data_IF_785329127577
#
_entry.id   IF_785329127577
#
_cell.length_a   1.000
_cell.length_b   1.000
_cell.length_c   1.000
_cell.angle_alpha   90.00
_cell.angle_beta   90.00
_cell.angle_gamma   90.00
#
_symmetry.space_group_name_H-M   'P 1'
#
loop_
_entity.id
_entity.type
_entity.pdbx_description
1 polymer ?
#
# COMPACT_ATOMS: atom_id res chain seq x y z
N UNK A 1 -0.80 3.33 -1.97
CA UNK A 1 -0.90 1.76 -1.11
C UNK A 1 -0.01 1.70 -0.13
N UNK A 2 0.81 2.18 0.35
CA UNK A 2 1.87 2.08 1.24
C UNK A 2 1.26 1.57 2.28
N UNK A 3 2.03 0.78 3.35
CA UNK A 3 1.46 0.23 4.98
C UNK A 3 0.23 0.83 5.28
N UNK A 4 0.06 2.42 5.66
CA UNK A 4 -1.50 2.96 6.14
C UNK A 4 -2.28 2.47 5.23
N UNK A 5 -2.36 2.51 3.73
CA UNK A 5 -3.76 2.14 3.35
C UNK A 5 -3.55 0.53 2.73
N UNK A 6 -2.91 0.10 2.78
CA UNK A 6 -2.60 -1.38 3.15
C UNK A 6 -3.33 -1.89 4.52
N UNK A 7 -3.63 -1.08 5.17
CA UNK A 7 -3.71 -1.38 6.37
C UNK A 7 -5.32 -1.33 6.45
N UNK A 8 -5.58 0.38 5.74
CA UNK A 8 -7.33 0.32 5.78
C UNK A 8 -7.99 -0.48 4.79
N UNK A 9 -7.41 -0.89 3.66
CA UNK A 9 -8.00 -2.31 3.20
C UNK A 9 -8.19 -3.46 4.16
N UNK A 10 -7.02 -3.91 4.63
CA UNK A 10 -6.78 -4.79 5.44
C UNK A 10 -8.41 -5.26 6.55
N UNK A 11 -8.26 -3.56 7.15
CA UNK A 11 -9.17 -3.16 8.48
C UNK A 11 -10.96 -3.42 7.56
N UNK A 12 -11.61 -3.14 6.21
CA UNK A 12 -12.53 -3.38 5.50
C UNK A 12 -12.63 -4.56 5.34
N UNK A 13 -11.52 -5.49 4.95
CA UNK A 13 -12.05 -7.09 4.76
C UNK A 13 -12.06 -8.13 5.78
N UNK A 14 -11.79 -7.28 7.04
CA UNK A 14 -11.73 -8.02 8.04
C UNK A 14 -13.42 -7.45 8.93
N UNK A 15 -14.11 -7.03 8.74
CA UNK A 15 -14.91 -6.32 9.11
C UNK A 15 -16.03 -7.58 7.66
N UNK A 16 -15.57 -7.43 6.75
CA UNK A 16 -16.69 -8.08 5.86
C UNK A 16 -16.77 -9.48 5.91
N UNK A 17 -15.65 -10.09 6.61
CA UNK A 17 -15.42 -11.39 6.72
C UNK A 17 -15.80 -11.95 7.87
N UNK A 18 -16.19 -10.77 8.87
CA UNK A 18 -16.87 -10.86 10.12
C UNK A 18 -18.31 -10.85 9.63
N UNK A 19 -19.10 -10.37 8.20
CA UNK A 19 -20.37 -10.49 8.38
C UNK A 19 -20.89 -9.03 8.10
N UNK A 20 -20.04 -8.06 8.46
CA UNK A 20 -20.74 -6.73 8.32
C UNK A 20 -21.03 -6.41 6.45
N UNK A 21 -21.86 -5.17 6.12
CA UNK A 21 -21.98 -4.86 4.93
C UNK A 21 -20.80 -4.14 4.75
N UNK A 22 -20.02 -3.64 3.68
CA UNK A 22 -19.03 -2.49 3.69
C UNK A 22 -18.97 -1.94 2.45
N UNK A 23 -18.71 -0.59 2.38
CA UNK A 23 -19.02 0.41 0.99
C UNK A 23 -17.98 -0.39 -0.20
N UNK A 24 -18.42 0.19 -1.49
CA UNK A 24 -16.86 0.04 -2.44
C UNK A 24 -16.06 0.88 -1.99
N UNK A 25 -14.84 -0.41 -2.49
CA UNK A 25 -13.77 0.34 -1.67
C UNK A 25 -12.48 0.48 -3.16
N UNK A 26 -12.03 1.73 -3.16
CA UNK A 26 -10.96 1.89 -4.30
C UNK A 26 -9.67 2.02 -3.55
N UNK A 27 -9.14 1.95 -4.60
CA UNK A 27 -7.13 2.52 -3.73
C UNK A 27 -6.66 2.86 -4.77
N UNK A 28 -6.05 4.67 -5.22
CA UNK A 28 -4.86 4.53 -6.17
C UNK A 28 -3.75 4.40 -5.28
N UNK A 29 -2.62 4.10 -6.52
CA UNK A 29 -1.16 3.94 -6.06
C UNK A 29 -0.34 4.21 -7.44
N UNK A 30 0.20 5.35 -7.30
CA UNK A 30 0.68 5.77 -8.43
C UNK A 30 2.03 5.06 -8.69
N UNK A 31 2.42 3.89 -7.69
CA UNK A 31 3.50 2.95 -8.13
C UNK A 31 3.17 1.79 -8.78
N UNK A 32 3.80 1.18 -9.41
CA UNK A 32 3.64 0.03 -10.62
C UNK A 32 3.24 -1.21 -9.42
N UNK A 33 3.64 -1.40 -8.02
CA UNK A 33 2.94 -2.39 -7.00
C UNK A 33 3.06 -1.60 -5.33
N UNK A 34 2.58 -2.18 -4.98
CA UNK A 34 2.08 -1.49 -3.34
C UNK A 34 3.24 -1.86 -2.55
N UNK A 35 3.24 -1.10 -0.96
CA UNK A 35 4.64 -1.05 -0.31
C UNK A 35 4.77 0.00 -0.32
N UNK A 36 4.03 1.13 -0.96
CA UNK A 36 4.96 2.71 -0.57
C UNK A 36 6.41 2.89 -0.58
N UNK A 37 7.07 3.15 0.60
CA UNK A 37 8.73 3.43 1.13
C UNK A 37 9.28 2.15 0.79
N UNK A 38 8.51 0.98 1.21
CA UNK A 38 9.19 -0.04 0.95
C UNK A 38 9.62 -0.74 -0.24
N UNK A 39 8.26 -0.54 -1.38
CA UNK A 39 8.60 -0.91 -2.74
C UNK A 39 9.93 0.27 -3.30
N UNK A 40 11.14 -0.54 -3.19
CA UNK A 40 12.33 -0.45 -3.69
C UNK A 40 12.70 0.20 -5.25
N UNK A 41 12.77 1.14 -5.37
CA UNK A 41 13.87 1.98 -6.49
C UNK A 41 14.65 2.06 -6.85
N UNK A 42 15.36 1.90 -7.71
CA UNK A 42 16.72 2.43 -8.46
C UNK A 42 16.54 4.12 -9.06
N UNK A 43 15.60 4.25 -8.96
CA UNK A 43 15.04 5.91 -9.51
C UNK A 43 15.27 7.04 -8.55
N UNK A 44 16.00 7.95 -9.09
CA UNK A 44 16.08 9.08 -8.09
C UNK A 44 15.15 10.12 -8.69
N UNK A 45 14.72 11.70 -8.37
CA UNK A 45 14.33 12.65 -8.92
C UNK A 45 13.39 12.31 -9.31
N UNK A 46 13.10 11.96 -10.75
CA UNK A 46 11.28 11.29 -11.61
C UNK A 46 11.66 10.05 -11.41
N UNK A 47 10.46 9.27 -11.45
CA UNK A 47 9.90 7.77 -12.22
C UNK A 47 9.94 7.63 -13.38
N UNK A 48 9.42 6.71 -13.56
CA UNK A 48 9.34 6.62 -15.65
C UNK A 48 8.26 7.70 -16.44
N UNK A 49 7.26 7.94 -15.28
CA UNK A 49 6.37 8.61 -15.52
C UNK A 49 6.39 10.07 -15.74
N UNK A 50 7.23 10.98 -15.02
CA UNK A 50 8.03 12.01 -14.71
C UNK A 50 7.26 13.05 -13.64
N UNK A 51 6.75 11.85 -12.48
CA UNK A 51 6.64 11.67 -11.60
C UNK A 51 7.54 12.02 -10.29
N UNK A 52 7.46 12.78 -9.21
CA UNK A 52 9.09 12.51 -8.21
C UNK A 52 8.54 11.39 -7.45
N UNK A 53 10.01 10.16 -7.50
CA UNK A 53 10.46 9.30 -7.00
C UNK A 53 9.46 9.35 -5.43
N UNK A 54 8.73 8.18 -5.22
CA UNK A 54 7.72 8.15 -3.94
C UNK A 54 9.27 7.65 -2.82
N UNK A 55 10.06 6.48 -2.87
CA UNK A 55 10.59 5.87 -2.48
C UNK A 55 11.77 6.64 -2.03
N UNK A 56 11.72 6.32 -0.46
CA UNK A 56 13.71 7.13 -0.08
C UNK A 56 14.57 6.17 0.34
N UNK A 57 14.30 4.44 0.55
CA UNK A 57 14.81 3.45 1.36
C UNK A 57 16.26 3.39 0.40
N UNK A 58 17.23 2.82 0.49
CA UNK A 58 18.55 2.69 -0.31
C UNK A 58 18.80 1.02 -0.14
N UNK A 59 19.72 0.95 -0.78
CA UNK A 59 20.41 -0.42 -0.80
C UNK A 59 20.86 -0.38 0.54
N UNK A 60 20.70 -2.03 1.09
CA UNK A 60 21.94 -2.40 2.35
C UNK A 60 20.80 -1.63 3.47
N UNK A 61 19.40 -0.98 3.26
CA UNK A 61 18.74 -1.02 4.35
C UNK A 61 17.97 -1.96 5.24
N UNK A 62 18.49 -1.69 6.60
CA UNK A 62 17.57 -3.08 7.64
C UNK A 62 16.81 -2.00 8.60
N UNK A 63 15.80 -2.90 8.86
CA UNK A 63 14.88 -2.20 9.96
C UNK A 63 15.89 -1.20 11.36
N UNK A 64 15.26 -0.54 11.08
CA UNK A 64 16.02 0.62 12.30
C UNK A 64 15.83 0.63 13.76
N UNK A 65 15.00 -0.18 13.87
CA UNK A 65 13.94 -0.54 15.25
C UNK A 65 13.50 -2.52 15.21
N UNK A 66 13.63 -2.74 16.65
CA UNK A 66 13.17 -4.13 16.80
C UNK A 66 12.00 -4.56 16.13
N UNK A 67 12.14 -5.93 15.42
CA UNK A 67 10.76 -5.99 14.46
C UNK A 67 9.68 -6.42 15.45
N UNK A 68 10.04 -6.77 16.85
CA UNK A 68 9.19 -7.34 18.07
C UNK A 68 8.12 -6.34 18.21
N UNK A 69 8.84 -4.42 17.85
CA UNK A 69 8.12 -3.32 17.58
C UNK A 69 7.07 -2.79 16.89
N UNK A 70 6.88 -3.69 16.01
CA UNK A 70 6.11 -3.40 14.43
C UNK A 70 5.68 -5.02 13.95
N UNK A 71 5.70 -6.01 14.87
CA UNK A 71 4.95 -7.27 14.84
C UNK A 71 2.83 -6.61 14.76
N UNK A 72 2.84 -7.55 13.59
CA UNK A 72 1.22 -7.17 13.25
C UNK A 72 0.72 -8.46 14.12
N UNK A 73 -0.46 -7.71 15.15
CA UNK A 73 -1.21 -8.45 16.60
C UNK A 73 -1.88 -9.74 15.55
N UNK A 74 -2.38 -8.91 14.01
CA UNK A 74 -3.26 -10.29 13.42
C UNK A 74 -2.12 -10.97 12.32
N UNK A 75 -0.96 -10.68 12.40
CA UNK A 75 -0.30 -11.85 11.22
C UNK A 75 1.44 -11.71 11.91
N UNK A 76 2.10 -13.08 12.56
CA UNK A 76 2.76 -13.25 12.91
C UNK A 76 3.97 -13.30 12.34
N UNK A 77 5.71 -13.16 12.96
CA UNK A 77 6.48 -13.23 12.62
C UNK A 77 6.99 -14.66 11.25
N UNK A 78 6.69 -15.37 12.65
CA UNK A 78 6.55 -16.64 12.97
C UNK A 78 5.39 -17.40 12.15
N UNK A 79 4.08 -16.81 11.89
CA UNK A 79 3.54 -17.22 10.65
C UNK A 79 4.03 -17.12 9.56
N UNK A 80 4.34 -16.14 9.43
CA UNK A 80 4.70 -15.65 7.66
C UNK A 80 6.43 -16.49 7.12
N UNK A 81 7.01 -16.79 8.09
CA UNK A 81 8.61 -17.07 8.29
C UNK A 81 8.88 -18.92 8.40
N UNK A 82 7.83 -19.18 9.08
CA UNK A 82 7.55 -20.36 9.36
C UNK A 82 9.23 -20.73 10.74
N UNK A 83 9.82 -19.94 11.05
CA UNK A 83 10.67 -19.94 11.76
C UNK A 83 11.30 -18.87 12.63
N UNK A 84 11.77 -18.75 13.64
CA UNK A 84 12.13 -17.59 14.17
C UNK A 84 13.62 -16.78 12.77
N UNK A 85 13.90 -15.21 13.21
CA UNK A 85 14.38 -14.58 12.48
C UNK A 85 15.19 -13.52 13.14
N UNK A 86 16.10 -12.76 13.15
CA UNK A 86 16.67 -12.08 14.26
C UNK A 86 16.25 -10.59 14.12
N UNK A 87 16.57 -9.90 14.98
CA UNK A 87 14.90 -9.03 15.46
C UNK A 87 15.23 -7.54 14.42
N UNK A 88 16.74 -7.24 13.34
CA UNK A 88 16.94 -6.00 13.00
C UNK A 88 16.77 -6.66 10.96
N UNK A 89 15.74 -7.73 10.51
CA UNK A 89 15.39 -7.47 9.11
C UNK A 89 15.74 -6.40 7.95
N UNK A 90 16.55 -6.96 7.10
CA UNK A 90 16.68 -6.06 5.95
C UNK A 90 15.53 -5.86 5.29
N UNK A 91 15.75 -4.38 4.21
CA UNK A 91 13.99 -4.21 4.06
C UNK A 91 13.46 -5.04 3.00
N UNK A 92 13.93 -6.01 2.32
CA UNK A 92 13.41 -6.94 1.57
C UNK A 92 12.72 -8.09 2.33
N UNK A 93 13.03 -8.21 3.63
CA UNK A 93 12.23 -9.31 4.54
C UNK A 93 11.33 -8.52 5.12
N UNK A 94 11.43 -7.41 5.81
CA UNK A 94 9.72 -6.49 6.24
C UNK A 94 8.92 -6.39 5.23
N UNK A 95 9.53 -6.21 3.82
CA UNK A 95 8.81 -5.65 2.35
C UNK A 95 8.04 -7.26 2.20
N UNK A 96 8.49 -8.45 2.32
CA UNK A 96 7.92 -9.74 2.08
C UNK A 96 6.70 -10.17 3.09
N UNK A 97 7.30 -9.56 4.59
CA UNK A 97 6.39 -9.61 5.71
C UNK A 97 5.19 -8.68 5.47
N UNK A 98 5.38 -8.21 5.13
CA UNK A 98 4.03 -6.83 4.86
C UNK A 98 2.78 -7.47 4.09
N UNK A 99 4.20 -7.72 2.91
CA UNK A 99 3.22 -8.01 1.29
C UNK A 99 2.43 -9.47 1.83
N UNK A 100 2.64 -10.49 2.27
CA UNK A 100 2.39 -11.61 2.34
C UNK A 100 0.96 -11.54 3.71
N UNK A 101 1.26 -10.70 4.36
CA UNK A 101 -0.42 -10.58 5.05
C UNK A 101 -1.33 -9.81 4.23
N UNK A 102 -1.07 -8.86 2.84
CA UNK A 102 -2.31 -8.36 2.43
C UNK A 102 -2.42 -9.20 1.27
N UNK A 103 -1.88 -9.91 0.90
CA UNK A 103 -1.70 -11.07 0.18
C UNK A 103 -3.16 -11.89 0.23
N UNK A 104 -2.57 -12.67 1.37
CA UNK A 104 -3.60 -13.82 2.34
C UNK A 104 -5.00 -12.83 2.75
N UNK A 105 -5.51 -11.51 2.31
CA UNK A 105 -6.91 -10.74 2.64
C UNK A 105 -7.12 -11.10 1.12
N UNK A 106 -6.59 -10.95 -0.12
CA UNK A 106 -7.14 -10.88 -1.03
C UNK A 106 -7.37 -9.62 -1.61
N UNK A 107 -7.14 -8.23 -1.13
CA UNK A 107 -7.38 -7.09 -0.91
C UNK A 107 -6.66 -6.31 -2.15
N UNK A 108 -6.00 -6.88 -2.80
CA UNK A 108 -5.07 -6.35 -4.27
C UNK A 108 -6.31 -6.09 -5.63
N UNK A 109 -7.41 -6.56 -5.17
CA UNK A 109 -8.66 -6.06 -6.29
C UNK A 109 -8.76 -4.98 -6.12
N UNK A 110 -8.69 -4.29 -4.94
CA UNK A 110 -9.43 -2.35 -4.50
C UNK A 110 -8.01 -1.52 -4.93
N UNK A 111 -7.02 -2.20 -5.36
CA UNK A 111 -6.04 -0.98 -5.75
C UNK A 111 -5.48 -0.95 -7.64
N UNK A 112 -5.81 0.26 -7.73
CA UNK A 112 -5.58 0.96 -9.43
C UNK A 112 -3.90 1.50 -8.83
N UNK A 113 -3.37 0.18 -9.55
CA UNK A 113 -1.76 0.71 -9.89
C UNK A 113 -1.55 1.67 -11.06
N UNK A 114 -0.08 2.32 -11.01
CA UNK A 114 0.10 3.36 -11.93
C UNK A 114 -1.09 4.34 -12.31
N UNK A 115 -1.87 4.52 -10.98
CA UNK A 115 -2.93 5.86 -10.79
C UNK A 115 -2.83 6.89 -10.07
N UNK A 116 -1.99 7.69 -10.02
CA UNK A 116 -1.84 8.81 -9.60
C UNK A 116 -3.30 9.85 -9.26
N UNK A 117 -3.58 9.86 -7.75
CA UNK A 117 -4.81 10.78 -7.51
C UNK A 117 -4.02 12.40 -7.98
N UNK A 118 -5.07 13.47 -8.71
CA UNK A 118 -4.57 14.28 -9.10
C UNK A 118 -5.39 15.62 -8.35
N UNK A 119 -6.74 15.49 -7.97
CA UNK A 119 -7.33 15.88 -6.98
C UNK A 119 -8.28 15.74 -6.60
N UNK A 120 -8.84 16.03 -5.26
CA UNK A 120 -9.95 15.94 -4.61
C UNK A 120 -10.45 16.99 -4.08
N UNK A 121 -11.63 17.17 -4.52
CA UNK A 121 -12.60 18.18 -4.08
C UNK A 121 -13.99 17.50 -3.34
N UNK A 122 -14.31 18.60 -2.76
CA UNK A 122 -15.98 18.17 -1.39
C UNK A 122 -16.80 19.09 -2.21
N UNK A 123 -17.95 18.65 -2.37
CA UNK A 123 -19.18 19.34 -2.28
C UNK A 123 -19.89 19.83 -1.00
N UNK A 124 -20.34 20.92 -1.30
CA UNK A 124 -21.06 21.39 0.21
C UNK A 124 -22.73 20.79 -0.13
N UNK A 125 -23.33 20.87 -1.32
CA UNK A 125 -24.33 20.14 -1.80
C UNK A 125 -24.67 19.26 -1.51
N UNK A 126 -23.71 18.18 -2.53
CA UNK A 126 -23.90 16.80 -2.82
C UNK A 126 -23.44 16.16 -1.72
N UNK A 127 -22.89 16.49 -0.18
CA UNK A 127 -22.48 15.88 0.26
C UNK A 127 -20.94 15.32 -0.19
N UNK A 128 -20.77 15.24 -1.21
CA UNK A 128 -19.66 14.06 -2.03
C UNK A 128 -17.89 14.55 -2.25
N UNK A 129 -17.23 13.33 -2.10
CA UNK A 129 -15.85 13.65 -2.50
C UNK A 129 -16.30 13.62 -4.09
N UNK A 130 -15.38 14.61 -4.83
CA UNK A 130 -14.65 13.96 -6.20
C UNK A 130 -13.27 13.62 -6.56
N UNK A 131 -13.23 12.52 -6.77
CA UNK A 131 -11.86 12.13 -6.80
C UNK A 131 -11.07 12.07 -7.81
N UNK A 132 -10.07 12.97 -8.79
CA UNK A 132 -9.98 13.11 -10.16
C UNK A 132 -8.50 12.19 -10.09
N UNK A 133 -8.12 10.69 -10.66
CA UNK A 133 -7.30 10.56 -11.19
C UNK A 133 -6.35 10.35 -12.38
N UNK A 134 -5.34 9.90 -12.48
CA UNK A 134 -4.93 9.40 -13.78
C UNK A 134 -4.33 7.97 -14.20
N UNK A 135 -5.07 7.32 -15.20
CA UNK A 135 -4.89 5.99 -15.35
C UNK A 135 -3.62 6.14 -16.50
N UNK A 136 -2.23 5.98 -15.76
CA UNK A 136 -1.27 6.16 -16.64
C UNK A 136 -1.01 4.81 -18.08
N UNK A 137 -1.84 3.61 -17.75
CA UNK A 137 -1.67 2.40 -18.01
C UNK A 137 -2.83 2.79 -19.42
N UNK A 138 -3.69 3.28 -19.90
CA UNK A 138 -5.20 3.45 -20.43
C UNK A 138 -4.28 5.18 -21.39
N UNK A 139 -3.80 5.70 -20.33
CA UNK A 139 -3.79 7.44 -20.34
C UNK A 139 -4.71 8.17 -20.40
N UNK A 140 -5.52 8.31 -19.84
CA UNK A 140 -6.83 8.71 -19.05
C UNK A 140 -7.09 9.27 -17.71
N UNK A 141 -7.10 10.91 -18.04
CA UNK A 141 -7.82 11.32 -17.01
C UNK A 141 -9.31 11.27 -16.47
N UNK A 142 -9.61 10.98 -15.45
CA UNK A 142 -11.05 10.52 -15.33
C UNK A 142 -11.57 11.51 -13.85
N UNK A 143 -12.93 11.68 -13.30
CA UNK A 143 -13.39 11.99 -12.13
C UNK A 143 -14.29 10.82 -11.66
N UNK A 144 -14.15 10.60 -10.38
CA UNK A 144 -15.61 9.84 -9.48
C UNK A 144 -15.96 9.93 -8.58
#
# INVERSE_FOLDING_TARGET
>A
AGPSGLAQLRAFKSAADKGAEIPEIVCFEKQSDWGGLWNYTWRTGLDEHGDPVHGSMYRYLWSNGPKECLEFADYTFEEHFGRPIASYPPRAVLWDYIKGRVEKSGVRKWVRFNTPVRMVTYSDETKKFTVTAHDRTNDVTYSE
#
